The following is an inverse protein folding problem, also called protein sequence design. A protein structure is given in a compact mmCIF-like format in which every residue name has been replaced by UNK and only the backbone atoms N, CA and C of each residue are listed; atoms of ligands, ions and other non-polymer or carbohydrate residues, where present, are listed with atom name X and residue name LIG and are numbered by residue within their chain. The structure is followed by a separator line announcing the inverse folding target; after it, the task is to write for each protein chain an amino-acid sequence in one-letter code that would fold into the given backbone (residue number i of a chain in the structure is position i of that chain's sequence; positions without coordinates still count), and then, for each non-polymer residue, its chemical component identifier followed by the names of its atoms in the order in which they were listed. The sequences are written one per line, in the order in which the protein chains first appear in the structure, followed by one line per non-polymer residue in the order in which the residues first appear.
data_IF_773119463742
#
_entry.id   IF_773119463742
#
_cell.length_a   1.000
_cell.length_b   1.000
_cell.length_c   1.000
_cell.angle_alpha   90.00
_cell.angle_beta   90.00
_cell.angle_gamma   90.00
#
_symmetry.space_group_name_H-M   'P 1'
#
loop_
_entity.id
_entity.type
_entity.pdbx_description
1 polymer ?
#
# COMPACT_ATOMS: atom_id res chain seq x y z
N UNK A 1 -0.49 7.39 44.22
CA UNK A 1 -0.08 8.29 43.29
C UNK A 1 -1.36 7.87 42.09
N UNK A 2 -2.13 8.72 41.59
CA UNK A 2 -2.56 9.04 39.77
C UNK A 2 -1.55 9.21 39.17
N UNK A 3 -1.44 8.54 38.62
CA UNK A 3 -0.67 9.00 36.99
C UNK A 3 -1.17 9.58 35.91
N UNK A 4 -1.23 11.07 35.80
CA UNK A 4 -1.52 11.60 34.68
C UNK A 4 -0.98 11.55 33.59
N UNK A 5 -2.15 11.20 32.31
CA UNK A 5 -1.48 10.50 31.47
C UNK A 5 -0.94 12.48 30.56
N UNK A 6 -0.10 12.49 30.85
CA UNK A 6 0.66 12.91 29.20
C UNK A 6 0.27 13.12 27.66
N UNK A 7 -0.50 13.70 27.33
CA UNK A 7 -0.15 13.30 25.78
C UNK A 7 1.20 13.74 24.98
N UNK A 8 2.02 12.38 24.64
CA UNK A 8 3.26 12.55 23.84
C UNK A 8 3.25 13.67 22.97
N UNK A 9 3.90 15.00 22.95
CA UNK A 9 4.27 16.00 22.24
C UNK A 9 4.32 15.91 20.81
N UNK A 10 3.03 16.06 20.13
CA UNK A 10 3.04 15.75 18.34
C UNK A 10 4.64 16.11 18.04
N UNK A 11 5.12 15.50 17.49
CA UNK A 11 6.31 15.95 16.50
C UNK A 11 6.27 16.42 15.41
N UNK A 12 6.54 17.44 15.24
CA UNK A 12 6.66 18.23 14.14
C UNK A 12 6.51 17.84 12.65
N UNK A 13 5.46 17.22 11.83
CA UNK A 13 5.98 16.82 11.06
C UNK A 13 6.69 17.29 9.68
N UNK A 14 7.86 16.71 9.07
CA UNK A 14 8.03 17.50 7.77
C UNK A 14 7.21 17.22 6.95
N UNK A 15 6.55 18.74 6.54
CA UNK A 15 5.04 18.64 5.91
C UNK A 15 5.54 19.23 4.42
N UNK A 16 7.03 19.02 4.19
CA UNK A 16 7.77 19.03 2.49
C UNK A 16 7.33 17.91 1.44
N UNK A 17 6.77 18.17 0.58
CA UNK A 17 6.70 17.27 -0.55
C UNK A 17 8.23 16.44 -1.18
N UNK A 18 8.10 15.32 -0.82
CA UNK A 18 9.32 14.62 -0.98
C UNK A 18 8.97 13.86 -2.23
N UNK A 19 9.56 13.54 -3.12
CA UNK A 19 9.86 12.84 -4.49
C UNK A 19 10.59 11.27 -3.68
N UNK A 20 10.26 10.21 -4.22
CA UNK A 20 10.53 8.56 -3.86
C UNK A 20 9.79 7.93 -4.95
N UNK A 21 10.55 6.83 -4.64
CA UNK A 21 10.33 5.53 -5.49
C UNK A 21 9.73 4.22 -4.83
N UNK A 22 8.40 3.96 -5.20
CA UNK A 22 7.77 3.08 -4.53
C UNK A 22 8.32 1.76 -5.10
N UNK A 23 8.51 0.50 -3.94
CA UNK A 23 9.51 -0.51 -4.61
C UNK A 23 8.79 -1.78 -4.02
N UNK A 24 7.41 -1.24 -3.56
CA UNK A 24 6.98 -2.49 -3.35
C UNK A 24 5.44 -2.50 -2.66
N UNK A 25 4.22 -3.52 -3.03
CA UNK A 25 3.35 -3.62 -1.99
C UNK A 25 3.20 -3.84 -0.66
N UNK A 26 2.62 -3.71 0.16
CA UNK A 26 2.23 -3.87 1.51
C UNK A 26 1.08 -5.21 1.14
N UNK A 27 0.81 -5.51 2.09
CA UNK A 27 -0.65 -6.64 2.11
C UNK A 27 -2.05 -6.05 2.52
N UNK A 28 -1.84 -4.78 2.29
CA UNK A 28 -3.09 -4.03 2.43
C UNK A 28 -2.72 -3.03 0.94
N UNK A 29 -2.37 -3.00 0.07
CA UNK A 29 -2.18 -2.59 -1.15
C UNK A 29 -1.74 -0.93 -1.15
N UNK A 30 -0.80 -0.56 -0.12
CA UNK A 30 -0.18 0.49 0.18
C UNK A 30 1.07 0.34 -0.55
N UNK A 31 2.02 1.52 -1.67
CA UNK A 31 3.05 1.29 -1.76
C UNK A 31 3.90 1.63 -0.86
N UNK A 32 5.11 0.70 -1.17
CA UNK A 32 6.24 1.16 0.19
C UNK A 32 7.30 1.19 -0.67
N UNK A 33 8.20 2.66 -0.02
CA UNK A 33 9.08 3.30 -0.42
C UNK A 33 9.82 3.47 0.87
N UNK A 34 11.17 4.24 0.95
CA UNK A 34 12.32 4.07 2.09
C UNK A 34 12.53 5.36 2.15
N UNK A 35 12.28 5.87 3.09
CA UNK A 35 12.93 7.63 3.71
C UNK A 35 13.80 6.99 4.69
N UNK A 36 15.42 7.57 4.40
CA UNK A 36 15.93 7.47 5.57
C UNK A 36 16.47 6.14 6.15
N UNK A 37 16.04 5.08 5.24
CA UNK A 37 16.06 3.88 5.56
C UNK A 37 14.94 3.22 6.68
N UNK A 38 13.62 4.18 6.67
CA UNK A 38 12.52 4.00 7.11
C UNK A 38 11.66 3.69 6.56
N UNK A 39 10.66 2.39 6.34
CA UNK A 39 9.65 2.05 5.03
C UNK A 39 8.48 3.44 6.02
N UNK A 40 7.94 3.84 4.13
CA UNK A 40 7.00 5.28 3.92
C UNK A 40 6.35 4.00 3.30
N UNK A 41 4.55 4.17 4.05
CA UNK A 41 3.43 3.78 3.20
C UNK A 41 2.45 4.65 2.88
N UNK A 42 2.52 4.35 1.59
CA UNK A 42 2.08 5.47 0.79
C UNK A 42 0.33 4.85 -0.24
N UNK A 43 -1.04 5.35 0.39
CA UNK A 43 -1.26 4.99 -0.27
C UNK A 43 -2.01 5.26 -2.05
N UNK A 44 -2.24 4.51 -2.96
CA UNK A 44 -2.32 4.59 -3.83
C UNK A 44 -1.55 4.54 -4.89
N UNK A 45 -0.60 4.26 -4.53
CA UNK A 45 1.09 3.87 -5.05
C UNK A 45 1.45 2.93 -5.83
N UNK A 46 1.82 2.16 -6.66
CA UNK A 46 2.42 1.24 -7.54
C UNK A 46 4.05 1.33 -7.26
N UNK A 47 4.60 -0.33 -7.54
CA UNK A 47 5.81 -0.91 -7.39
C UNK A 47 6.47 0.04 -8.85
N UNK A 48 6.90 0.53 -8.52
CA UNK A 48 8.30 0.90 -9.88
C UNK A 48 7.50 2.71 -9.99
N UNK A 49 6.60 2.93 -9.25
CA UNK A 49 6.23 4.23 -10.08
C UNK A 49 7.12 5.42 -9.12
N UNK A 50 7.81 6.61 -9.77
CA UNK A 50 8.43 7.31 -8.83
C UNK A 50 7.40 8.69 -8.74
N UNK A 51 6.64 8.80 -7.40
CA UNK A 51 5.65 9.77 -6.72
C UNK A 51 6.08 10.84 -5.75
N UNK A 52 5.69 12.16 -5.63
CA UNK A 52 5.69 12.82 -4.71
C UNK A 52 4.53 12.92 -3.59
N UNK A 53 5.20 12.48 -2.32
CA UNK A 53 4.51 12.46 -1.38
C UNK A 53 4.38 13.69 0.12
N UNK A 54 3.89 13.46 0.39
CA UNK A 54 3.51 14.30 2.14
C UNK A 54 3.85 13.52 2.99
N UNK A 55 4.43 13.53 4.18
CA UNK A 55 4.25 12.95 5.33
C UNK A 55 3.15 13.60 6.07
N UNK A 56 2.41 12.46 6.46
CA UNK A 56 1.34 12.83 7.34
C UNK A 56 1.69 12.22 8.69
N UNK A 57 1.99 11.11 9.13
CA UNK A 57 2.30 10.59 10.00
C UNK A 57 3.70 10.18 10.01
N UNK A 58 4.71 10.41 11.16
CA UNK A 58 5.74 9.62 11.69
C UNK A 58 6.30 8.51 12.87
N UNK A 59 6.08 7.91 12.69
CA UNK A 59 6.59 6.88 13.72
C UNK A 59 8.08 6.46 13.82
N UNK A 60 8.56 5.63 15.24
CA UNK A 60 9.55 5.19 15.25
C UNK A 60 10.26 4.48 14.28
N UNK A 61 9.17 3.29 13.91
CA UNK A 61 9.67 2.36 12.73
C UNK A 61 9.37 2.77 11.53
N UNK A 62 7.91 3.53 11.19
CA UNK A 62 7.39 3.49 9.81
C UNK A 62 6.92 5.04 10.02
N UNK A 63 6.60 5.22 8.82
CA UNK A 63 5.95 6.58 8.29
C UNK A 63 4.57 6.71 7.06
N UNK A 64 3.64 7.23 7.36
CA UNK A 64 2.87 7.35 6.07
C UNK A 64 2.82 8.53 5.36
N UNK A 65 2.69 8.54 4.26
CA UNK A 65 2.86 9.62 3.30
C UNK A 65 1.54 9.68 2.48
N UNK A 66 0.76 10.62 2.03
CA UNK A 66 -0.09 11.02 1.27
C UNK A 66 0.47 11.23 -0.01
N UNK A 67 -0.44 10.35 -0.90
CA UNK A 67 0.16 10.97 -2.76
C UNK A 67 -0.17 11.85 -2.79
N UNK A 68 0.91 12.85 -3.29
CA UNK A 68 0.35 14.20 -3.98
C UNK A 68 0.32 14.30 -5.37
N UNK A 69 1.27 13.12 -6.00
CA UNK A 69 1.17 13.55 -7.86
C UNK A 69 2.09 12.26 -8.02
N UNK A 70 2.27 11.97 -9.16
CA UNK A 70 3.19 10.96 -9.65
C UNK A 70 3.98 10.96 -10.80
N UNK A 71 4.67 11.33 -10.47
CA UNK A 71 6.06 11.58 -11.87
C UNK A 71 6.29 10.92 -12.96
N UNK A 72 6.36 9.77 -12.27
CA UNK A 72 6.60 8.46 -13.40
C UNK A 72 5.50 7.01 -12.69
N UNK A 73 4.86 7.37 -14.00
CA UNK A 73 3.32 6.22 -13.68
C UNK A 73 4.02 4.65 -14.04
N UNK A 74 3.45 3.76 -13.18
CA UNK A 74 3.80 2.34 -13.53
C UNK A 74 3.14 2.02 -14.52
N UNK A 75 3.79 0.98 -15.85
CA UNK A 75 2.49 0.11 -16.55
C UNK A 75 1.70 -0.36 -16.02
N UNK A 76 1.74 -1.04 -14.70
CA UNK A 76 0.68 -2.14 -14.38
C UNK A 76 -0.69 -0.70 -14.24
N UNK A 77 -0.42 0.42 -13.89
CA UNK A 77 -1.16 0.85 -13.24
C UNK A 77 -2.77 1.21 -14.37
N UNK A 78 -3.78 1.22 -14.50
CA UNK A 78 -5.14 1.59 -14.71
C UNK A 78 -5.79 2.69 -14.20
N UNK A 79 -7.00 3.22 -15.05
CA UNK A 79 -7.74 3.92 -14.04
C UNK A 79 -8.92 3.23 -13.62
N UNK A 80 -8.96 3.32 -12.49
CA UNK A 80 -10.51 3.04 -11.42
C UNK A 80 -11.74 2.84 -12.38
N UNK A 81 -12.80 2.09 -12.40
CA UNK A 81 -13.65 1.94 -13.28
C UNK A 81 -14.49 2.77 -12.03
N UNK A 82 -14.23 2.45 -10.62
CA UNK A 82 -15.73 3.40 -9.79
C UNK A 82 -15.12 4.82 -9.61
N UNK A 83 -16.27 5.60 -9.92
CA UNK A 83 -16.14 7.33 -9.70
C UNK A 83 -15.94 7.45 -8.39
N UNK A 84 -15.95 6.47 -7.39
CA UNK A 84 -16.13 6.91 -5.94
C UNK A 84 -14.80 6.07 -5.34
N UNK A 85 -13.81 5.73 -6.14
CA UNK A 85 -13.10 4.59 -5.69
C UNK A 85 -11.85 5.69 -5.01
N UNK A 86 -11.48 7.14 -4.81
CA UNK A 86 -10.38 7.90 -4.43
C UNK A 86 -11.30 8.56 -2.87
N UNK A 87 -12.55 8.36 -2.76
CA UNK A 87 -13.61 9.19 -1.60
C UNK A 87 -14.42 7.71 -0.52
N UNK A 88 -14.46 6.39 -1.45
CA UNK A 88 -15.17 5.43 -0.47
C UNK A 88 -14.42 4.70 0.42
N UNK A 89 -13.35 4.21 0.05
CA UNK A 89 -12.48 2.95 0.95
C UNK A 89 -12.59 1.89 0.72
N UNK A 90 -13.67 1.86 -0.42
CA UNK A 90 -14.42 0.38 0.09
C UNK A 90 -13.76 -0.75 -1.05
N UNK A 91 -12.46 -0.36 -1.50
CA UNK A 91 -11.54 -1.14 -3.02
C UNK A 91 -10.18 -0.37 -2.72
N UNK A 92 -9.50 -1.33 -2.39
CA UNK A 92 -7.61 -0.61 -2.27
C UNK A 92 -7.23 -0.38 -3.49
N UNK A 93 -6.98 -1.77 -4.79
CA UNK A 93 -6.62 -2.26 -6.14
C UNK A 93 -6.82 -2.00 -7.23
N UNK A 94 -8.23 -1.24 -7.37
CA UNK A 94 -8.77 -0.50 -8.68
C UNK A 94 -7.86 -0.14 -9.75
N UNK A 95 -6.50 0.76 -9.03
CA UNK A 95 -5.42 1.24 -9.75
C UNK A 95 -4.36 0.47 -10.35
N UNK A 96 -5.30 -0.57 -10.25
CA UNK A 96 -3.55 -1.93 -10.18
C UNK A 96 -4.36 -3.02 -11.64
N UNK A 97 -3.44 -3.16 -12.00
CA UNK A 97 -4.16 -4.25 -13.37
C UNK A 97 -4.70 -5.32 -12.63
N UNK A 98 -5.78 -6.07 -13.49
CA UNK A 98 -5.87 -7.29 -12.57
C UNK A 98 -5.07 -8.59 -12.67
N UNK A 99 -4.63 -8.83 -13.46
CA UNK A 99 -3.35 -9.87 -13.41
C UNK A 99 -2.51 -9.83 -12.20
N UNK A 100 -2.20 -7.98 -12.12
CA UNK A 100 -1.26 -7.88 -11.22
C UNK A 100 -1.44 -7.80 -10.05
N UNK A 101 -3.30 -7.40 -9.15
CA UNK A 101 -3.81 -7.68 -8.43
C UNK A 101 -3.62 -9.44 -8.39
N UNK A 102 -3.88 -10.01 -9.09
CA UNK A 102 -3.83 -11.94 -8.78
C UNK A 102 -2.39 -12.29 -8.02
N UNK A 103 -1.61 -11.52 -8.89
CA UNK A 103 -0.24 -12.13 -8.54
C UNK A 103 0.30 -11.19 -7.20
N UNK A 104 0.36 -10.54 -6.81
CA UNK A 104 0.40 -9.43 -5.65
C UNK A 104 -0.54 -10.57 -4.32
N UNK A 105 -1.63 -10.92 -4.66
CA UNK A 105 -2.61 -11.88 -3.73
C UNK A 105 -2.05 -12.36 -3.36
N UNK A 106 -1.44 -13.63 -4.44
CA UNK A 106 -0.17 -14.96 -3.89
C UNK A 106 1.06 -14.83 -3.54
N UNK A 107 1.74 -13.50 -4.44
CA UNK A 107 3.02 -13.13 -3.27
C UNK A 107 2.87 -12.94 -1.83
N UNK A 108 1.38 -12.49 -1.54
CA UNK A 108 1.53 -11.99 0.07
C UNK A 108 0.68 -13.05 0.77
N UNK A 109 0.40 -13.85 0.30
CA UNK A 109 0.09 -15.75 0.66
C UNK A 109 1.08 -16.25 0.69
N UNK A 110 1.83 -16.72 -0.08
CA UNK A 110 3.18 -17.00 0.05
C UNK A 110 4.51 -16.79 1.04
N UNK A 111 4.05 -15.34 1.04
CA UNK A 111 4.69 -14.87 2.28
C UNK A 111 4.68 -15.24 3.56
N UNK A 112 3.47 -14.98 3.49
CA UNK A 112 2.66 -15.50 5.21
C UNK A 112 2.93 -16.71 5.66
N UNK A 113 2.28 -17.62 4.59
CA UNK A 113 2.99 -18.90 4.61
C UNK A 113 4.24 -19.21 5.22
N UNK A 114 5.19 -19.03 4.53
CA UNK A 114 6.62 -18.73 4.47
C UNK A 114 7.24 -18.73 5.74
N UNK A 115 6.26 -17.18 6.00
CA UNK A 115 6.78 -16.66 7.95
C UNK A 115 6.19 -17.81 8.90
N UNK A 116 5.01 -18.77 8.64
CA UNK A 116 4.75 -19.93 9.58
C UNK A 116 5.52 -20.84 9.54
N UNK A 117 5.75 -21.58 7.94
CA UNK A 117 6.48 -22.88 8.17
C UNK A 117 7.87 -22.83 8.06
N UNK A 118 8.62 -21.26 7.90
CA UNK A 118 9.82 -21.56 7.74
C UNK A 118 10.69 -21.84 6.10
N UNK A 119 9.41 -22.28 4.95
CA UNK A 119 9.91 -22.56 4.08
C UNK A 119 8.94 -22.01 3.24
N UNK A 120 9.72 -21.89 1.87
CA UNK A 120 8.79 -21.88 0.45
C UNK A 120 7.93 -22.63 0.22
N UNK A 121 6.58 -22.40 0.25
CA UNK A 121 5.30 -23.32 0.03
C UNK A 121 5.07 -23.37 -1.28
N UNK A 122 5.19 -24.03 -2.92
CA UNK A 122 4.22 -23.96 -3.58
C UNK A 122 2.85 -23.93 -3.66
N UNK A 123 2.14 -22.44 -4.47
CA UNK A 123 0.67 -22.56 -4.21
C UNK A 123 -0.12 -23.15 -5.36
N UNK A 124 -0.85 -23.65 -5.22
CA UNK A 124 -1.93 -24.50 -6.51
C UNK A 124 -2.50 -23.05 -7.42
N UNK A 125 -3.12 -23.62 -8.39
CA UNK A 125 -3.55 -22.26 -9.70
C UNK A 125 -4.50 -21.95 -8.71
N UNK A 126 -4.62 -20.27 -8.77
CA UNK A 126 -5.57 -19.90 -8.05
C UNK A 126 -7.09 -20.20 -8.97
N UNK A 127 -8.21 -20.57 -7.66
CA UNK A 127 -9.63 -20.60 -8.38
C UNK A 127 -10.04 -18.44 -8.63
N UNK A 128 -10.31 -18.81 -9.94
CA UNK A 128 -10.88 -17.36 -10.24
C UNK A 128 -12.32 -17.21 -10.89
N UNK A 129 -12.91 -16.48 -10.59
CA UNK A 129 -14.47 -16.32 -10.81
C UNK A 129 -14.23 -15.01 -11.33
N UNK A 130 -15.92 -14.26 -11.40
CA UNK A 130 -15.77 -13.05 -12.00
C UNK A 130 -15.21 -11.71 -11.31
N UNK A 131 -14.41 -11.04 -12.30
CA UNK A 131 -13.60 -9.47 -11.21
C UNK A 131 -14.78 -8.39 -10.69
N UNK A 132 -15.84 -8.75 -11.37
CA UNK A 132 -16.77 -7.58 -11.28
C UNK A 132 -18.17 -8.17 -10.82
N UNK A 133 -19.04 -7.38 -10.10
CA UNK A 133 -20.18 -7.66 -10.29
C UNK A 133 -20.95 -9.26 -9.45
N UNK A 134 -19.44 -9.87 -9.33
CA UNK A 134 -19.66 -11.67 -8.62
C UNK A 134 -20.58 -11.15 -7.35
N UNK A 135 -20.77 -9.96 -6.39
CA UNK A 135 -21.35 -10.29 -5.25
C UNK A 135 -22.80 -9.89 -5.38
N UNK A 136 -23.85 -11.32 -4.90
CA UNK A 136 -24.98 -10.92 -5.63
C UNK A 136 -25.87 -10.43 -4.05
N UNK A 137 -25.19 -10.02 -3.14
CA UNK A 137 -26.52 -9.73 -1.86
C UNK A 137 -25.53 -8.26 -1.83
#
# INVERSE_FOLDING_TARGET
MARIFQPKKKTQLNTRHQAVQVERLDHHGAGIAYLKKKPLFIDGALPGEEVVTQLVEEKSKFARGKLIKILKPSDTRVEPFCPHYHECGGCDLQHLDYNQQLTHKQQTLRQLMRKFSGNDIELDAPLLGDSLAYRRR
#
